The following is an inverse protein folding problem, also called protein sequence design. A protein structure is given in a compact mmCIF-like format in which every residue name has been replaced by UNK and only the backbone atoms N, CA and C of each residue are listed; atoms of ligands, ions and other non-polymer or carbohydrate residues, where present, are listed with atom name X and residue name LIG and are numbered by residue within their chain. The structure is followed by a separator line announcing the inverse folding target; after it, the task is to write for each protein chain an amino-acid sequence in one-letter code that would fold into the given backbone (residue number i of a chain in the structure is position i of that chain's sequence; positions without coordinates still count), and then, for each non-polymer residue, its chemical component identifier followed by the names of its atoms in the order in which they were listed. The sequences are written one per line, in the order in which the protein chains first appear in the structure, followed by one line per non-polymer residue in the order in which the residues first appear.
data_IF_284517699147
#
_entry.id   IF_284517699147
#
_cell.length_a   1.000
_cell.length_b   1.000
_cell.length_c   1.000
_cell.angle_alpha   90.00
_cell.angle_beta   90.00
_cell.angle_gamma   90.00
#
_symmetry.space_group_name_H-M   'P 1'
#
loop_
_entity.id
_entity.type
_entity.pdbx_description
1 polymer ?
#
# COMPACT_ATOMS: atom_id res chain seq x y z
N UNK A 1 0.98 34.11 -41.88
CA UNK A 1 0.32 35.56 -42.79
C UNK A 1 -0.78 34.69 -43.51
N UNK A 2 -1.62 35.77 -43.32
CA UNK A 2 -3.74 35.27 -43.18
C UNK A 2 -3.66 35.93 -45.09
N UNK A 3 -4.57 35.22 -45.35
CA UNK A 3 -4.84 36.01 -46.84
C UNK A 3 -4.64 37.18 -46.86
N UNK A 4 -5.76 37.55 -46.38
CA UNK A 4 -6.05 38.88 -45.58
C UNK A 4 -5.07 40.16 -46.30
N UNK A 5 -4.18 39.97 -45.48
CA UNK A 5 -2.57 40.69 -45.60
C UNK A 5 -1.90 40.55 -47.13
N UNK A 6 -1.88 39.52 -47.43
CA UNK A 6 -1.26 39.32 -48.97
C UNK A 6 -2.71 39.89 -49.80
N UNK A 7 -3.59 39.90 -49.97
CA UNK A 7 -4.56 40.63 -50.54
C UNK A 7 -4.34 42.36 -50.23
N UNK A 8 -4.06 42.93 -49.09
CA UNK A 8 -3.48 43.97 -49.29
C UNK A 8 -2.35 44.83 -49.16
N UNK A 9 -1.52 44.21 -48.85
CA UNK A 9 -0.45 44.29 -49.68
C UNK A 9 -0.06 44.34 -51.38
N UNK A 10 -0.99 43.61 -52.11
CA UNK A 10 -1.28 43.24 -53.41
C UNK A 10 -2.17 44.35 -53.99
N UNK A 11 -2.68 44.97 -53.41
CA UNK A 11 -3.28 46.39 -53.53
C UNK A 11 -2.34 47.34 -53.61
N UNK A 12 -1.60 47.49 -52.58
CA UNK A 12 -0.37 48.60 -52.59
C UNK A 12 0.25 49.06 -53.77
N UNK A 13 1.05 47.65 -53.57
CA UNK A 13 1.91 46.78 -55.16
C UNK A 13 1.30 47.71 -56.31
N UNK A 14 -0.18 47.34 -56.61
CA UNK A 14 -0.76 47.52 -57.57
C UNK A 14 -1.07 49.14 -57.95
N UNK A 15 -1.33 49.90 -56.96
CA UNK A 15 -1.51 51.28 -56.81
C UNK A 15 0.30 51.81 -56.84
N UNK A 16 1.14 51.48 -56.60
CA UNK A 16 2.31 52.19 -56.65
C UNK A 16 2.92 51.79 -58.35
N UNK A 17 2.93 50.61 -58.89
CA UNK A 17 2.35 50.22 -60.32
C UNK A 17 1.87 51.21 -61.08
N UNK A 18 0.67 51.08 -60.89
CA UNK A 18 -0.35 52.32 -61.76
C UNK A 18 0.20 53.79 -61.61
N UNK A 19 1.01 54.22 -60.06
CA UNK A 19 1.46 55.62 -60.37
C UNK A 19 3.08 55.81 -61.25
N UNK A 20 3.65 54.70 -60.67
CA UNK A 20 4.92 54.23 -61.83
C UNK A 20 4.57 54.73 -63.35
N UNK A 21 3.75 53.52 -63.63
CA UNK A 21 3.08 53.55 -65.29
C UNK A 21 2.75 55.13 -65.65
N UNK A 22 2.30 56.06 -64.46
CA UNK A 22 1.64 57.42 -65.30
C UNK A 22 2.55 57.96 -65.46
N UNK A 23 3.33 58.11 -64.87
CA UNK A 23 4.77 59.31 -64.45
C UNK A 23 5.81 58.49 -65.70
N UNK A 24 5.92 57.51 -66.04
CA UNK A 24 6.94 57.14 -67.35
C UNK A 24 6.24 57.68 -68.08
N UNK A 25 4.44 57.40 -68.38
CA UNK A 25 3.97 58.17 -69.86
C UNK A 25 4.31 59.16 -69.93
N UNK A 26 4.06 60.22 -68.97
CA UNK A 26 4.17 61.65 -68.90
C UNK A 26 5.94 61.74 -69.76
N UNK A 27 6.54 61.07 -68.97
CA UNK A 27 8.09 61.49 -69.16
C UNK A 27 8.36 61.33 -71.11
N UNK A 28 7.48 60.06 -71.68
CA UNK A 28 7.81 59.85 -73.08
C UNK A 28 6.77 60.94 -74.09
N UNK A 29 5.92 61.66 -73.43
CA UNK A 29 5.20 62.42 -73.75
C UNK A 29 3.82 61.68 -74.60
N UNK A 30 3.55 61.17 -73.81
CA UNK A 30 2.03 60.16 -74.39
C UNK A 30 1.24 60.12 -73.55
N UNK A 31 -0.01 60.87 -73.61
CA UNK A 31 -1.45 60.99 -72.94
C UNK A 31 -1.77 59.78 -72.75
N UNK A 32 -2.19 59.19 -71.63
CA UNK A 32 -2.73 58.21 -71.45
C UNK A 32 -4.09 57.57 -72.34
N UNK A 33 -4.87 59.26 -71.83
CA UNK A 33 -5.76 59.28 -73.08
C UNK A 33 -6.21 59.41 -74.73
N UNK A 34 -4.79 59.68 -75.03
CA UNK A 34 -5.29 59.25 -76.36
C UNK A 34 -5.23 57.78 -76.88
N UNK A 35 -4.51 56.93 -76.47
CA UNK A 35 -4.37 55.37 -76.39
C UNK A 35 -5.75 54.65 -77.16
N UNK A 36 -6.06 53.82 -77.79
CA UNK A 36 -6.80 52.60 -77.71
C UNK A 36 -6.96 52.04 -76.36
N UNK A 37 -7.70 51.31 -75.59
CA UNK A 37 -7.75 50.88 -74.62
C UNK A 37 -6.79 49.18 -74.90
N UNK A 38 -6.82 48.87 -76.43
CA UNK A 38 -5.61 48.11 -76.19
C UNK A 38 -4.57 48.22 -76.49
N UNK A 39 -4.08 49.54 -76.41
CA UNK A 39 -2.54 49.80 -76.88
C UNK A 39 -2.34 50.66 -75.00
N UNK A 40 -3.12 50.87 -74.35
CA UNK A 40 -2.89 50.99 -72.86
C UNK A 40 -2.71 49.71 -72.33
N UNK A 41 -3.08 48.56 -72.40
CA UNK A 41 -3.13 47.03 -71.86
C UNK A 41 -1.69 46.52 -72.40
N UNK A 42 -1.28 47.00 -73.69
CA UNK A 42 -0.13 46.37 -74.48
C UNK A 42 0.86 47.62 -73.59
N UNK A 43 1.25 48.34 -73.60
CA UNK A 43 2.02 49.59 -72.60
C UNK A 43 1.80 49.01 -71.69
N UNK A 44 0.67 48.69 -70.60
CA UNK A 44 0.86 47.99 -69.24
C UNK A 44 1.74 46.91 -69.23
N UNK A 45 1.50 45.86 -70.28
CA UNK A 45 1.83 44.06 -70.05
C UNK A 45 3.66 44.87 -70.15
N UNK A 46 3.99 45.86 -71.28
CA UNK A 46 4.96 45.93 -71.65
C UNK A 46 6.07 46.26 -70.62
N UNK A 47 5.12 47.39 -69.33
CA UNK A 47 5.41 47.75 -68.15
C UNK A 47 6.02 47.02 -67.37
N UNK A 48 4.57 45.99 -67.18
CA UNK A 48 4.90 45.14 -65.94
C UNK A 48 6.21 43.97 -66.36
N UNK A 49 5.97 43.47 -67.22
CA UNK A 49 7.32 42.87 -67.83
C UNK A 49 8.68 43.47 -67.91
N UNK A 50 8.98 45.11 -67.85
CA UNK A 50 10.12 45.07 -67.69
C UNK A 50 10.15 45.72 -66.14
N UNK A 51 9.00 46.08 -64.90
CA UNK A 51 9.48 45.51 -63.66
C UNK A 51 9.84 44.23 -63.59
N UNK A 52 9.02 42.91 -63.65
CA UNK A 52 9.39 42.19 -63.47
C UNK A 52 10.92 41.30 -64.11
N UNK A 53 11.04 41.74 -65.13
CA UNK A 53 12.49 42.21 -65.44
C UNK A 53 13.84 42.76 -65.44
N UNK A 54 13.05 43.83 -64.61
CA UNK A 54 14.18 44.80 -64.04
C UNK A 54 15.30 45.66 -65.01
N UNK A 55 14.27 45.89 -66.14
CA UNK A 55 14.87 46.28 -68.00
C UNK A 55 15.09 47.53 -67.99
N UNK A 56 16.56 48.22 -67.40
CA UNK A 56 16.75 49.28 -67.56
C UNK A 56 16.71 50.00 -68.65
N UNK A 57 16.94 49.42 -69.87
CA UNK A 57 16.62 49.56 -71.37
C UNK A 57 15.70 49.29 -72.29
N UNK A 58 15.54 50.23 -73.87
CA UNK A 58 14.24 50.21 -74.31
C UNK A 58 14.59 48.97 -75.55
N UNK A 59 15.41 48.69 -75.64
CA UNK A 59 16.17 47.50 -76.58
C UNK A 59 15.57 46.59 -76.62
N UNK A 60 15.03 46.10 -77.76
CA UNK A 60 14.33 44.71 -78.09
C UNK A 60 15.06 43.42 -77.71
N UNK A 61 16.25 43.63 -78.06
CA UNK A 61 17.10 42.53 -77.83
C UNK A 61 16.97 42.10 -75.95
N UNK A 62 17.31 42.91 -75.30
CA UNK A 62 16.69 42.90 -73.83
C UNK A 62 15.40 42.52 -73.22
N UNK A 63 14.40 42.93 -73.95
CA UNK A 63 13.41 42.52 -73.62
C UNK A 63 12.92 41.02 -74.10
N UNK A 64 14.06 40.56 -75.35
CA UNK A 64 13.34 39.21 -75.40
C UNK A 64 14.56 38.65 -74.31
N UNK A 65 15.59 38.69 -74.02
CA UNK A 65 16.30 38.19 -72.81
C UNK A 65 15.58 38.12 -71.78
N UNK A 66 15.25 39.40 -71.13
CA UNK A 66 14.35 39.25 -70.25
C UNK A 66 13.29 38.20 -70.04
N UNK A 67 12.57 37.84 -71.02
CA UNK A 67 11.25 37.43 -71.79
C UNK A 67 11.95 35.53 -71.30
N UNK A 68 13.11 35.56 -72.24
CA UNK A 68 14.06 33.96 -71.88
C UNK A 68 13.98 33.69 -70.66
N UNK A 69 14.52 34.67 -70.15
CA UNK A 69 14.86 34.43 -68.72
C UNK A 69 13.89 34.47 -67.79
N UNK A 70 12.72 34.39 -67.84
CA UNK A 70 11.20 34.55 -67.09
C UNK A 70 10.50 33.62 -67.33
N UNK A 71 11.00 32.96 -68.54
CA UNK A 71 10.05 32.19 -69.38
C UNK A 71 11.13 30.65 -68.68
N UNK A 72 12.34 30.71 -68.47
CA UNK A 72 12.94 29.64 -67.50
C UNK A 72 12.87 29.49 -66.34
N UNK A 73 13.00 30.56 -65.10
CA UNK A 73 12.84 30.45 -63.91
C UNK A 73 11.06 30.43 -64.21
N UNK A 74 10.25 30.21 -64.75
CA UNK A 74 8.58 29.55 -64.30
C UNK A 74 8.99 28.31 -64.65
N UNK A 75 9.44 27.73 -65.45
CA UNK A 75 10.02 26.17 -65.42
C UNK A 75 10.93 25.83 -64.70
N UNK A 76 11.50 26.58 -64.31
CA UNK A 76 12.61 26.02 -63.08
C UNK A 76 11.50 26.18 -61.09
N UNK A 77 10.49 26.99 -61.82
CA UNK A 77 9.84 27.19 -60.30
C UNK A 77 8.54 25.62 -60.55
N UNK A 78 8.09 26.05 -61.68
CA UNK A 78 7.32 24.89 -62.10
C UNK A 78 7.73 23.22 -61.65
N UNK A 79 9.13 22.97 -62.06
CA UNK A 79 9.77 21.53 -61.95
C UNK A 79 9.84 21.57 -60.25
N UNK A 80 10.43 22.64 -59.62
CA UNK A 80 10.64 22.85 -57.93
C UNK A 80 9.06 22.12 -57.71
N UNK A 81 8.02 22.76 -57.95
CA UNK A 81 6.84 22.63 -57.30
C UNK A 81 6.32 21.57 -57.48
N UNK A 82 6.71 20.42 -58.59
CA UNK A 82 6.33 19.58 -59.02
C UNK A 82 7.09 18.33 -58.03
N UNK A 83 8.48 18.57 -57.87
CA UNK A 83 9.24 17.81 -56.99
C UNK A 83 8.78 18.14 -54.98
N UNK A 84 8.29 19.10 -55.23
CA UNK A 84 7.61 19.33 -54.08
C UNK A 84 6.26 18.54 -53.95
N UNK A 85 5.34 18.80 -54.42
CA UNK A 85 3.79 18.03 -54.34
C UNK A 85 4.51 16.19 -54.63
N UNK A 86 5.42 15.88 -55.38
CA UNK A 86 6.13 14.45 -54.54
C UNK A 86 6.62 14.42 -53.68
N UNK A 87 7.37 15.01 -52.74
CA UNK A 87 7.68 15.30 -51.37
C UNK A 87 6.61 15.31 -50.69
N UNK A 88 5.14 16.40 -50.66
CA UNK A 88 4.13 16.23 -50.23
C UNK A 88 3.51 14.64 -49.70
N UNK A 89 3.30 14.33 -50.89
CA UNK A 89 2.39 12.87 -51.09
C UNK A 89 3.05 11.81 -50.44
N UNK A 90 4.39 12.03 -50.31
CA UNK A 90 5.35 10.89 -49.82
C UNK A 90 5.39 11.13 -48.49
N UNK A 91 5.22 12.59 -47.72
CA UNK A 91 5.09 12.84 -46.29
C UNK A 91 3.58 11.96 -46.06
N UNK A 92 2.60 12.07 -46.48
CA UNK A 92 1.14 11.77 -46.14
C UNK A 92 1.49 10.01 -46.62
N UNK A 93 1.59 9.24 -47.20
CA UNK A 93 2.05 8.04 -47.39
C UNK A 93 2.86 7.71 -46.11
N UNK A 94 3.72 8.52 -45.65
CA UNK A 94 4.36 7.87 -44.23
C UNK A 94 3.50 8.26 -42.84
N UNK A 95 2.99 8.96 -43.01
CA UNK A 95 1.93 9.58 -41.96
C UNK A 95 0.71 9.11 -42.21
N UNK A 96 -0.16 8.04 -43.03
CA UNK A 96 -0.63 7.34 -42.67
C UNK A 96 -0.26 5.82 -42.37
N UNK A 97 1.33 5.05 -42.51
CA UNK A 97 2.09 4.24 -42.18
C UNK A 97 2.18 4.54 -40.74
N UNK A 98 2.87 5.36 -40.23
CA UNK A 98 2.91 5.84 -39.01
C UNK A 98 1.57 6.06 -38.00
N UNK A 99 0.37 6.44 -38.72
CA UNK A 99 -1.21 6.27 -37.47
C UNK A 99 -1.22 4.99 -37.72
N UNK A 100 -1.32 3.29 -38.83
CA UNK A 100 -1.40 2.23 -39.02
C UNK A 100 -0.61 1.60 -37.81
N UNK A 101 0.93 2.06 -37.46
CA UNK A 101 1.74 1.50 -36.46
C UNK A 101 1.53 1.53 -35.37
N UNK A 102 0.74 2.64 -35.01
CA UNK A 102 0.13 3.54 -33.43
C UNK A 102 -0.82 2.83 -33.26
N UNK A 103 -1.92 2.24 -34.48
CA UNK A 103 -2.77 1.51 -34.42
C UNK A 103 -2.47 0.17 -33.57
N UNK A 104 -1.42 -0.54 -34.67
CA UNK A 104 -1.25 -1.94 -34.04
C UNK A 104 -0.48 -1.86 -32.89
N UNK A 105 0.20 -0.64 -32.42
CA UNK A 105 0.99 -0.84 -31.03
C UNK A 105 -0.31 -0.40 -29.68
N UNK A 106 -1.18 0.01 -30.48
CA UNK A 106 -2.11 0.17 -29.48
C UNK A 106 -3.32 -0.75 -29.04
N UNK A 107 -3.69 -2.20 -30.39
CA UNK A 107 -4.10 -3.00 -30.28
C UNK A 107 -3.08 -4.27 -29.13
N UNK A 108 -1.78 -3.94 -29.51
CA UNK A 108 -0.68 -4.69 -28.74
C UNK A 108 -0.95 -4.77 -27.42
N UNK A 109 -0.76 -3.18 -27.08
CA UNK A 109 -1.17 -2.91 -25.49
C UNK A 109 -2.15 -3.22 -24.91
N UNK A 110 -3.64 -3.57 -25.56
CA UNK A 110 -4.92 -4.04 -25.32
C UNK A 110 -4.76 -5.55 -25.11
N UNK A 111 -4.36 -6.19 -25.92
CA UNK A 111 -3.78 -7.49 -25.75
C UNK A 111 -2.60 -7.85 -24.49
N UNK A 112 -1.81 -7.20 -24.09
CA UNK A 112 -0.93 -7.45 -23.04
C UNK A 112 -1.71 -7.02 -21.76
N UNK A 113 -2.54 -5.92 -21.67
CA UNK A 113 -3.46 -5.39 -20.95
C UNK A 113 -4.46 -6.84 -20.25
N UNK A 114 -4.80 -7.19 -21.47
CA UNK A 114 -5.91 -8.21 -20.80
C UNK A 114 -5.52 -9.05 -20.29
N UNK A 115 -4.39 -9.95 -20.83
CA UNK A 115 -3.53 -11.20 -20.50
C UNK A 115 -2.73 -11.15 -19.51
N UNK A 116 -2.52 -9.77 -18.74
CA UNK A 116 -1.92 -9.04 -17.20
C UNK A 116 -3.35 -9.50 -16.58
N UNK A 117 -4.12 -8.81 -16.55
CA UNK A 117 -5.99 -9.32 -15.85
C UNK A 117 -6.53 -10.55 -16.10
N UNK A 118 -5.79 -11.83 -16.84
CA UNK A 118 -6.35 -12.87 -16.62
C UNK A 118 -4.94 -13.24 -15.99
N UNK A 119 -3.84 -12.99 -15.82
CA UNK A 119 -2.66 -13.60 -15.10
C UNK A 119 -2.89 -13.14 -13.84
N UNK A 120 -3.31 -12.18 -13.41
CA UNK A 120 -3.73 -11.66 -11.86
C UNK A 120 -4.75 -12.49 -11.39
N UNK A 121 -6.01 -12.84 -12.10
CA UNK A 121 -6.89 -13.22 -11.61
C UNK A 121 -6.58 -14.71 -11.92
N UNK A 122 -5.87 -15.33 -12.52
CA UNK A 122 -5.13 -17.01 -12.45
C UNK A 122 -4.27 -17.31 -11.37
N UNK A 123 -3.37 -16.24 -10.69
CA UNK A 123 -2.13 -16.60 -9.84
C UNK A 123 -3.01 -16.05 -8.84
N UNK A 124 -4.18 -14.83 -8.25
CA UNK A 124 -4.65 -14.75 -7.43
C UNK A 124 -5.50 -16.02 -6.58
N UNK A 125 -6.45 -16.67 -7.66
CA UNK A 125 -7.15 -17.83 -7.75
C UNK A 125 -6.40 -19.26 -7.20
N UNK A 126 -5.21 -19.29 -7.92
CA UNK A 126 -4.13 -20.32 -8.30
C UNK A 126 -3.62 -20.19 -6.62
N UNK A 127 -3.23 -19.19 -5.93
CA UNK A 127 -2.55 -19.07 -4.63
C UNK A 127 -4.24 -19.12 -3.55
N UNK A 128 -5.40 -18.61 -3.64
CA UNK A 128 -6.59 -18.71 -2.49
C UNK A 128 -7.24 -19.82 -2.41
N UNK A 129 -7.38 -20.83 -3.41
CA UNK A 129 -7.60 -21.89 -3.51
C UNK A 129 -6.77 -22.93 -2.84
N UNK A 130 -5.41 -22.67 -3.44
CA UNK A 130 -4.49 -23.95 -1.86
C UNK A 130 -4.48 -23.35 -0.34
N UNK A 131 -4.67 -22.31 -0.35
CA UNK A 131 -4.51 -21.29 0.84
C UNK A 131 -6.15 -21.37 2.21
N UNK A 132 -7.53 -21.90 1.19
CA UNK A 132 -8.91 -22.10 1.36
C UNK A 132 -8.07 -23.65 2.11
N UNK A 133 -7.95 -24.81 1.09
CA UNK A 133 -7.59 -25.80 1.71
C UNK A 133 -6.39 -26.21 2.65
N UNK A 134 -5.44 -25.35 2.50
CA UNK A 134 -4.80 -25.58 4.06
C UNK A 134 -5.40 -24.98 5.33
N UNK A 135 -6.42 -23.40 5.33
CA UNK A 135 -7.55 -23.48 5.80
C UNK A 135 -8.46 -24.76 6.64
N UNK A 136 -8.99 -25.44 5.73
CA UNK A 136 -9.98 -26.44 5.67
C UNK A 136 -9.30 -27.25 6.61
N UNK A 137 -7.99 -27.74 6.11
CA UNK A 137 -7.08 -28.90 7.03
C UNK A 137 -7.20 -28.55 8.07
N UNK A 138 -6.38 -27.09 8.53
CA UNK A 138 -6.11 -27.06 9.85
C UNK A 138 -7.69 -26.86 10.80
N UNK A 139 -8.66 -26.11 10.02
CA UNK A 139 -9.61 -26.32 11.00
C UNK A 139 -10.19 -27.63 11.44
N UNK A 140 -10.36 -28.55 10.35
CA UNK A 140 -10.91 -30.09 10.55
C UNK A 140 -9.67 -30.42 12.16
N UNK A 141 -8.66 -30.42 11.91
CA UNK A 141 -7.57 -30.74 13.15
C UNK A 141 -7.87 -29.69 14.26
N UNK A 142 -8.25 -28.64 14.14
CA UNK A 142 -8.72 -28.21 15.73
C UNK A 142 -10.09 -28.43 16.24
N UNK A 143 -11.06 -28.93 15.38
CA UNK A 143 -12.22 -29.68 15.37
C UNK A 143 -12.14 -30.67 15.91
N UNK A 144 -11.15 -31.63 15.69
CA UNK A 144 -11.04 -33.02 16.06
C UNK A 144 -10.01 -32.56 17.35
N UNK A 145 -9.18 -32.06 18.24
CA UNK A 145 -8.82 -31.36 19.20
C UNK A 145 -9.61 -30.96 19.88
N UNK A 146 -10.64 -29.97 19.39
CA UNK A 146 -11.91 -29.42 20.75
C UNK A 146 -12.51 -30.75 21.15
N UNK A 147 -12.69 -31.91 20.11
CA UNK A 147 -14.13 -32.92 20.58
C UNK A 147 -13.33 -34.01 21.24
N UNK A 148 -11.82 -33.94 21.06
CA UNK A 148 -11.24 -34.95 22.07
C UNK A 148 -11.15 -34.51 23.76
N UNK A 149 -10.78 -32.95 23.67
CA UNK A 149 -10.25 -31.84 25.04
C UNK A 149 -11.89 -32.50 25.65
N UNK A 150 -13.11 -31.84 24.56
CA UNK A 150 -14.58 -32.23 25.05
C UNK A 150 -14.67 -33.52 25.44
N UNK A 151 -14.58 -34.80 25.03
CA UNK A 151 -14.25 -36.08 25.87
C UNK A 151 -13.16 -36.12 26.79
N UNK A 152 -12.30 -35.59 27.02
CA UNK A 152 -11.41 -35.70 28.16
C UNK A 152 -12.03 -34.51 29.62
N UNK A 153 -12.88 -33.64 28.87
CA UNK A 153 -13.54 -33.10 29.90
C UNK A 153 -14.72 -33.88 30.76
N UNK A 154 -15.49 -34.39 29.52
CA UNK A 154 -16.56 -35.06 30.15
C UNK A 154 -15.91 -36.26 31.01
N UNK A 155 -15.30 -36.78 30.70
CA UNK A 155 -14.16 -37.79 31.61
C UNK A 155 -14.10 -37.63 32.59
N UNK A 156 -13.75 -36.28 32.76
CA UNK A 156 -13.22 -35.75 34.09
C UNK A 156 -14.20 -34.95 34.54
N UNK A 157 -15.59 -35.11 33.89
CA UNK A 157 -17.05 -34.62 35.09
C UNK A 157 -16.92 -35.04 36.33
N UNK A 158 -16.30 -36.09 36.51
CA UNK A 158 -15.48 -36.60 37.99
C UNK A 158 -15.58 -35.24 38.95
N UNK A 159 -14.92 -33.75 38.72
CA UNK A 159 -14.98 -32.60 39.41
C UNK A 159 -16.43 -32.49 40.25
N UNK A 160 -17.50 -32.77 39.81
CA UNK A 160 -19.01 -31.92 40.62
C UNK A 160 -19.07 -33.42 41.49
N UNK A 161 -18.46 -34.26 41.57
CA UNK A 161 -18.92 -35.55 42.25
C UNK A 161 -17.59 -35.70 43.31
N UNK A 162 -16.02 -35.64 42.50
CA UNK A 162 -15.14 -35.29 43.93
C UNK A 162 -14.75 -34.25 44.77
N UNK A 163 -15.47 -33.08 44.56
CA UNK A 163 -15.51 -32.36 45.26
C UNK A 163 -16.19 -32.57 46.65
N UNK A 164 -17.28 -33.36 46.71
CA UNK A 164 -18.12 -33.80 47.18
C UNK A 164 -17.55 -34.67 48.50
N UNK A 165 -16.88 -36.00 47.50
CA UNK A 165 -16.19 -36.88 48.29
C UNK A 165 -14.50 -36.82 49.00
N UNK A 166 -14.10 -35.57 48.41
CA UNK A 166 -13.30 -34.53 49.18
C UNK A 166 -13.17 -34.33 50.27
N UNK A 167 -14.78 -33.65 50.46
CA UNK A 167 -15.13 -33.09 51.77
C UNK A 167 -15.27 -33.39 52.56
N UNK A 168 -16.16 -34.95 52.36
CA UNK A 168 -16.32 -35.82 53.01
C UNK A 168 -15.01 -36.92 54.00
N UNK A 169 -14.15 -37.03 53.37
CA UNK A 169 -12.85 -37.35 53.70
C UNK A 169 -12.21 -37.05 54.45
N UNK A 170 -12.34 -35.16 54.52
CA UNK A 170 -11.53 -34.50 55.42
C UNK A 170 -12.58 -34.33 56.17
N UNK A 171 -13.36 -34.65 56.52
CA UNK A 171 -14.29 -34.21 57.70
C UNK A 171 -14.01 -35.69 58.52
N UNK A 172 -14.40 -37.14 57.93
CA UNK A 172 -13.67 -38.14 58.55
C UNK A 172 -12.36 -38.21 59.28
N UNK A 173 -12.07 -37.12 58.59
CA UNK A 173 -10.66 -37.42 59.21
C UNK A 173 -10.16 -36.09 60.29
N UNK A 174 -10.95 -34.95 60.01
CA UNK A 174 -10.71 -34.46 61.53
C UNK A 174 -11.19 -35.12 62.30
N UNK A 175 -12.41 -35.78 62.42
CA UNK A 175 -13.24 -36.71 63.52
C UNK A 175 -12.12 -37.25 64.17
N UNK A 176 -11.63 -38.09 63.23
CA UNK A 176 -10.66 -38.87 63.73
C UNK A 176 -9.62 -38.08 64.62
N UNK A 177 -8.88 -37.05 64.22
CA UNK A 177 -7.88 -36.23 65.11
C UNK A 177 -8.47 -35.85 66.06
N UNK A 178 -9.78 -35.36 65.98
CA UNK A 178 -10.14 -34.67 67.25
C UNK A 178 -10.50 -36.18 68.36
N UNK A 179 -11.13 -37.38 67.94
CA UNK A 179 -10.87 -38.47 68.69
C UNK A 179 -9.32 -38.64 69.28
N UNK A 180 -8.39 -38.64 68.76
CA UNK A 180 -7.40 -38.96 69.09
C UNK A 180 -6.47 -38.24 69.92
N UNK A 181 -6.87 -36.57 69.60
CA UNK A 181 -6.58 -35.44 70.73
C UNK A 181 -7.45 -35.75 72.22
N UNK A 182 -8.45 -36.51 72.11
CA UNK A 182 -8.86 -36.77 73.64
C UNK A 182 -8.40 -37.87 74.22
N UNK A 183 -8.18 -38.59 72.76
CA UNK A 183 -7.52 -39.90 74.04
C UNK A 183 -6.41 -39.66 74.60
N UNK A 184 -5.52 -38.99 73.46
CA UNK A 184 -4.08 -38.46 74.18
C UNK A 184 -4.39 -37.21 75.60
N UNK A 185 -5.25 -36.50 76.07
CA UNK A 185 -5.70 -35.83 77.03
C UNK A 185 -6.17 -36.36 77.83
N UNK A 186 -6.90 -37.61 77.98
CA UNK A 186 -7.18 -38.93 78.90
C UNK A 186 -5.91 -39.92 79.22
N UNK A 187 -4.76 -39.80 78.25
CA UNK A 187 -4.14 -40.59 78.68
C UNK A 187 -2.89 -39.39 79.38
N UNK A 188 -2.78 -38.33 79.06
CA UNK A 188 -2.16 -37.69 79.32
C UNK A 188 -2.55 -36.88 81.03
N UNK A 189 -3.74 -37.12 81.31
CA UNK A 189 -4.14 -37.06 82.98
C UNK A 189 -4.03 -38.09 83.42
N UNK A 190 -3.76 -39.58 83.30
CA UNK A 190 -3.47 -40.48 83.55
C UNK A 190 -2.76 -40.80 83.95
N UNK A 191 -1.19 -40.04 83.30
CA UNK A 191 -0.23 -40.49 83.46
C UNK A 191 0.49 -39.31 84.64
N UNK A 192 0.16 -37.92 84.45
CA UNK A 192 0.19 -37.06 85.60
C UNK A 192 0.24 -37.58 86.53
N UNK A 193 -1.42 -38.36 86.78
CA UNK A 193 -1.36 -38.86 88.06
C UNK A 193 -0.05 -39.68 88.71
N UNK A 194 0.30 -40.79 87.73
CA UNK A 194 1.71 -41.01 87.97
C UNK A 194 3.09 -40.68 88.45
N UNK A 195 3.21 -39.87 87.76
CA UNK A 195 4.10 -39.24 87.75
C UNK A 195 5.01 -38.65 88.84
N UNK A 196 4.25 -38.27 90.22
CA UNK A 196 4.43 -37.78 91.27
C UNK A 196 4.90 -39.69 92.32
N UNK A 197 4.70 -41.06 91.36
CA UNK A 197 4.94 -42.01 92.78
C UNK A 197 6.12 -41.98 92.12
N UNK A 198 7.07 -42.74 93.03
CA UNK A 198 8.42 -42.91 93.14
C UNK A 198 8.52 -44.24 92.45
N UNK A 199 9.42 -44.39 91.63
CA UNK A 199 9.17 -45.62 90.26
C UNK A 199 9.47 -46.78 90.26
N UNK A 200 10.20 -46.79 92.30
CA UNK A 200 10.66 -48.33 92.62
C UNK A 200 9.86 -48.17 93.90
N UNK A 201 9.67 -50.07 94.50
CA UNK A 201 9.11 -50.14 96.05
C UNK A 201 9.99 -49.83 96.95
N UNK A 202 11.22 -49.83 96.68
CA UNK A 202 12.36 -49.37 97.59
C UNK A 202 12.30 -47.39 97.84
N UNK A 203 12.15 -47.01 96.95
CA UNK A 203 12.28 -45.90 96.85
C UNK A 203 11.21 -44.95 97.53
N UNK A 204 9.54 -45.93 97.43
CA UNK A 204 8.60 -45.81 98.14
C UNK A 204 8.48 -46.41 99.40
N UNK A 205 9.46 -46.63 99.67
CA UNK A 205 9.58 -47.56 101.64
C UNK A 205 10.30 -46.57 101.73
N UNK A 206 11.63 -45.71 101.33
CA UNK A 206 12.63 -44.53 102.06
C UNK A 206 12.56 -43.47 101.81
N UNK A 207 10.80 -43.25 101.15
CA UNK A 207 10.08 -41.66 101.48
C UNK A 207 9.30 -42.12 102.88
N UNK A 208 8.88 -42.86 102.90
CA UNK A 208 7.36 -43.28 103.55
C UNK A 208 8.63 -43.42 105.26
N UNK A 209 9.58 -44.00 105.48
CA UNK A 209 10.66 -44.12 106.22
C UNK A 209 10.87 -42.35 107.19
N UNK A 210 11.20 -41.63 105.71
CA UNK A 210 11.66 -40.85 106.21
C UNK A 210 10.77 -39.64 106.54
N UNK A 211 9.14 -39.81 106.17
CA UNK A 211 8.10 -39.30 106.25
C UNK A 211 7.72 -40.01 107.62
N UNK A 212 7.57 -41.02 107.88
CA UNK A 212 7.35 -41.41 109.55
C UNK A 212 8.28 -40.84 110.86
N UNK A 213 9.37 -41.13 109.86
CA UNK A 213 10.77 -40.20 110.82
C UNK A 213 10.46 -39.05 111.03
N UNK A 214 10.16 -38.08 110.50
CA UNK A 214 9.23 -36.81 109.89
C UNK A 214 8.39 -36.63 111.18
N UNK A 215 7.10 -37.10 111.39
CA UNK A 215 6.17 -37.71 111.81
C UNK A 215 5.99 -37.92 113.50
N UNK A 216 7.32 -38.59 113.34
CA UNK A 216 8.02 -39.26 114.97
C UNK A 216 8.24 -37.87 115.10
N UNK A 217 9.44 -37.49 115.01
CA UNK A 217 9.71 -36.12 115.33
C UNK A 217 9.00 -35.03 115.64
N UNK A 218 7.98 -34.91 115.21
CA UNK A 218 6.74 -33.56 115.08
C UNK A 218 6.58 -34.27 116.69
N UNK A 219 6.01 -35.70 116.37
CA UNK A 219 5.56 -36.55 117.63
C UNK A 219 5.71 -35.57 118.79
N UNK A 220 7.11 -36.47 119.20
CA UNK A 220 8.15 -36.32 120.34
C UNK A 220 7.93 -34.68 120.44
N UNK A 221 8.57 -34.10 119.36
CA UNK A 221 8.12 -32.58 119.75
C UNK A 221 7.11 -31.92 120.36
N UNK A 222 6.17 -32.34 120.06
CA UNK A 222 4.37 -32.38 120.18
C UNK A 222 4.62 -32.86 122.00
N UNK A 223 4.80 -34.07 122.17
CA UNK A 223 5.22 -34.68 123.40
C UNK A 223 5.82 -34.12 124.59
N UNK A 224 7.05 -33.44 123.87
CA UNK A 224 7.63 -33.06 125.08
C UNK A 224 7.27 -31.50 124.87
N UNK A 225 6.55 -31.14 124.39
CA UNK A 225 5.83 -29.53 124.87
C UNK A 225 4.65 -29.85 125.95
N UNK A 226 4.50 -31.39 125.80
CA UNK A 226 3.22 -31.43 126.51
C UNK A 226 3.13 -31.59 127.95
N UNK A 227 4.49 -32.44 128.35
CA UNK A 227 4.93 -32.54 129.18
C UNK A 227 6.11 -31.60 129.71
N UNK A 228 6.16 -30.35 128.85
CA UNK A 228 6.44 -29.46 129.72
C UNK A 228 5.63 -28.65 129.86
N UNK A 229 4.48 -28.61 129.77
CA UNK A 229 3.15 -28.29 130.57
C UNK A 229 2.32 -28.59 131.24
N UNK A 230 2.91 -29.52 132.38
CA UNK A 230 2.71 -30.29 133.24
C UNK A 230 3.49 -29.96 134.47
#
# INVERSE_FOLDING_TARGET
MTEAQVYEQLKKDMEEDHALKAALMKFIGIDQESLSNTSQKYVGAMAQAASVLELNSIETSAFVAGITDVWEKHHELIAAKRTWQRHEKKQLERMKILDEEVKEAMEMYHVIEKALKERDVRENIGTMDGRIDEYVKKQNVYNQEITKLDETLHKRQIFEQSAFLQHQTLIDLQAKNVSIESDNQTLQSKLSRYENLPPNLEMANATLYEAQELLRRLENEFQSRIQNMV
#
